data_IF_882286727222
#
_entry.id   IF_882286727222
#
_cell.length_a   1.000
_cell.length_b   1.000
_cell.length_c   1.000
_cell.angle_alpha   90.00
_cell.angle_beta   90.00
_cell.angle_gamma   90.00
#
_symmetry.space_group_name_H-M   'P 1'
#
loop_
_entity.id
_entity.type
_entity.pdbx_description
1 polymer ?
#
# COMPACT_ATOMS: atom_id res chain seq x y z
N UNK A 1 1.62 -11.59 9.32
CA UNK A 1 0.86 -11.63 8.01
C UNK A 1 0.18 -10.14 8.33
N UNK A 2 0.84 -9.36 7.68
CA UNK A 2 0.26 -7.80 8.08
C UNK A 2 -0.97 -6.95 6.76
N UNK A 3 -2.00 -7.10 7.47
CA UNK A 3 -3.00 -5.95 6.35
C UNK A 3 -3.90 -5.41 7.28
N UNK A 4 -4.39 -4.15 6.67
CA UNK A 4 -4.78 -3.10 7.49
C UNK A 4 -6.23 -2.70 7.29
N UNK A 5 -6.98 -2.34 8.03
CA UNK A 5 -8.13 -2.05 8.39
C UNK A 5 -9.02 -0.46 8.73
N UNK A 6 -10.10 -0.25 8.25
CA UNK A 6 -10.85 0.63 8.42
C UNK A 6 -12.16 0.94 8.37
N UNK A 7 -12.84 2.07 9.58
CA UNK A 7 -14.14 1.99 9.79
C UNK A 7 -15.25 2.40 8.47
N UNK A 8 -16.72 1.55 8.52
CA UNK A 8 -17.22 1.40 7.34
C UNK A 8 -17.53 2.72 5.96
N UNK A 9 -16.38 2.41 5.13
CA UNK A 9 -17.08 3.76 4.31
C UNK A 9 -18.05 4.86 3.92
N UNK A 10 -19.36 4.01 4.54
CA UNK A 10 -20.59 4.82 4.18
C UNK A 10 -21.01 6.47 5.54
N UNK A 11 -19.97 5.63 6.55
CA UNK A 11 -19.62 7.37 7.37
C UNK A 11 -19.45 7.96 6.76
N UNK A 12 -17.93 7.78 5.80
CA UNK A 12 -17.49 9.21 5.42
C UNK A 12 -18.15 9.87 4.13
N UNK A 13 -18.51 9.04 3.30
CA UNK A 13 -19.52 9.32 1.95
C UNK A 13 -20.87 10.13 2.08
N UNK A 14 -21.46 9.74 2.80
CA UNK A 14 -23.35 10.13 3.25
C UNK A 14 -23.07 10.82 4.57
N UNK A 15 -22.46 11.26 4.99
CA UNK A 15 -22.43 11.74 6.13
C UNK A 15 -22.93 12.97 6.07
N UNK A 16 -24.37 13.11 6.55
CA UNK A 16 -25.87 14.00 6.07
C UNK A 16 -25.24 15.47 6.40
N UNK A 17 -24.22 16.21 7.04
CA UNK A 17 -23.39 17.43 6.87
C UNK A 17 -23.10 17.80 5.18
N UNK A 18 -22.79 16.66 4.67
CA UNK A 18 -22.09 16.78 3.37
C UNK A 18 -23.39 17.74 2.15
N UNK A 19 -23.21 18.37 1.40
CA UNK A 19 -23.28 18.95 0.31
C UNK A 19 -22.87 18.42 -0.91
N UNK A 20 -21.79 18.09 -0.91
CA UNK A 20 -21.12 17.59 -1.81
C UNK A 20 -20.05 16.50 -1.69
N UNK A 21 -19.85 15.50 -2.27
CA UNK A 21 -18.50 14.36 -2.15
C UNK A 21 -17.42 14.97 -2.68
N UNK A 22 -16.74 14.58 -1.63
CA UNK A 22 -15.22 15.24 -1.79
C UNK A 22 -14.04 15.06 -2.89
N UNK A 23 -14.49 13.85 -3.81
CA UNK A 23 -14.11 13.31 -5.09
C UNK A 23 -12.58 12.92 -5.02
N UNK A 24 -12.48 12.52 -3.69
CA UNK A 24 -10.86 11.31 -3.55
C UNK A 24 -11.05 10.16 -3.97
N UNK A 25 -10.58 9.48 -4.43
CA UNK A 25 -10.17 7.93 -3.69
C UNK A 25 -9.16 7.99 -2.52
N UNK A 26 -9.23 6.51 -1.59
CA UNK A 26 -8.48 6.89 -0.59
C UNK A 26 -7.90 5.12 -0.74
N UNK A 27 -6.79 4.77 0.49
CA UNK A 27 -6.67 3.27 0.65
C UNK A 27 -6.11 3.79 2.31
N UNK A 28 -6.46 2.74 2.74
CA UNK A 28 -6.58 2.67 4.16
C UNK A 28 -6.77 1.40 4.57
N UNK A 29 -6.09 1.15 5.87
CA UNK A 29 -5.52 0.08 6.30
C UNK A 29 -5.41 0.47 8.03
N UNK A 30 -5.48 -0.90 8.71
CA UNK A 30 -5.22 -1.50 10.30
C UNK A 30 -5.41 -2.72 10.87
N UNK A 31 -5.82 -3.25 11.61
CA UNK A 31 -5.98 -4.13 12.71
C UNK A 31 -6.85 -4.34 13.43
N UNK A 32 -7.83 -5.63 13.21
CA UNK A 32 -9.01 -5.80 14.75
C UNK A 32 -8.81 -7.38 15.46
N UNK A 33 -8.76 -7.38 16.12
CA UNK A 33 -9.17 -8.67 16.59
C UNK A 33 -9.57 -10.52 16.01
N UNK A 34 -10.83 -9.79 15.25
CA UNK A 34 -11.84 -10.38 15.01
C UNK A 34 -11.42 -10.81 13.42
N UNK A 35 -10.93 -9.55 12.56
CA UNK A 35 -10.34 -10.33 11.25
C UNK A 35 -8.84 -9.60 10.90
N UNK A 36 -8.03 -9.00 11.86
CA UNK A 36 -6.66 -8.97 11.55
C UNK A 36 -6.79 -8.11 11.06
N UNK A 37 -5.27 -8.00 10.38
CA UNK A 37 -4.92 -7.09 9.36
C UNK A 37 -5.76 -6.50 8.03
N UNK A 38 -6.67 -5.94 7.79
CA UNK A 38 -7.21 -5.56 6.50
C UNK A 38 -6.76 -4.40 5.84
N UNK A 39 -7.24 -4.13 4.25
CA UNK A 39 -6.06 -3.23 3.27
C UNK A 39 -7.93 -2.73 2.89
N UNK A 40 -8.23 -1.86 2.60
CA UNK A 40 -9.76 -1.13 1.60
C UNK A 40 -9.55 0.02 0.66
N UNK A 41 -9.59 -0.07 -0.02
CA UNK A 41 -10.16 0.98 -1.04
C UNK A 41 -11.16 1.56 -1.58
N UNK A 42 -11.65 2.84 -1.62
CA UNK A 42 -12.65 3.53 -2.29
C UNK A 42 -12.70 4.58 -2.70
N UNK A 43 -13.14 4.60 -3.89
CA UNK A 43 -13.39 5.80 -4.71
C UNK A 43 -14.50 6.52 -4.77
N UNK A 44 -14.49 7.93 -5.43
CA UNK A 44 -15.30 8.54 -5.53
C UNK A 44 -16.99 8.74 -5.33
N UNK A 45 -17.34 7.27 -6.27
CA UNK A 45 -18.43 7.29 -5.87
C UNK A 45 -18.84 6.59 -4.85
N UNK A 46 -18.27 6.31 -3.72
CA UNK A 46 -18.73 5.61 -2.63
C UNK A 46 -18.33 4.18 -2.87
N UNK A 47 -18.36 3.69 -4.00
CA UNK A 47 -17.77 2.12 -4.02
C UNK A 47 -16.56 1.93 -3.05
N UNK A 48 -16.54 0.71 -1.98
CA UNK A 48 -15.42 0.18 -1.69
C UNK A 48 -14.93 -1.09 -1.46
N UNK A 49 -13.88 -1.76 -1.20
CA UNK A 49 -13.71 -3.11 -0.73
C UNK A 49 -12.75 -3.44 -0.23
N UNK A 50 -12.54 -4.68 0.08
CA UNK A 50 -11.17 -5.38 0.78
C UNK A 50 -10.66 -5.67 -0.17
N UNK A 51 -8.95 -5.37 -0.12
CA UNK A 51 -7.93 -6.04 -0.56
C UNK A 51 -6.58 -6.70 -0.54
N UNK A 52 -6.48 -7.51 -0.63
CA UNK A 52 -4.76 -8.20 -0.38
C UNK A 52 -3.86 -7.02 -0.85
N UNK A 53 -3.51 -6.46 -1.91
CA UNK A 53 -3.35 -5.42 -2.47
C UNK A 53 -3.68 -4.52 -3.44
N UNK A 54 -3.55 -3.02 -3.19
CA UNK A 54 -4.51 -2.26 -4.33
C UNK A 54 -3.12 -1.23 -4.44
N UNK A 55 -3.83 -0.68 -5.77
CA UNK A 55 -2.94 0.61 -6.12
C UNK A 55 -3.92 2.13 -6.89
N UNK A 56 -3.64 3.17 -6.19
CA UNK A 56 -4.71 4.25 -6.62
C UNK A 56 -3.53 5.44 -7.12
N UNK A 57 -3.81 5.97 -8.46
CA UNK A 57 -3.35 7.61 -8.59
C UNK A 57 -3.00 7.22 -10.09
N UNK A 58 -2.27 7.99 -10.57
CA UNK A 58 -1.62 7.78 -12.61
C UNK A 58 -0.80 6.08 -12.09
N UNK A 59 -1.26 5.42 -13.44
CA UNK A 59 -0.71 4.28 -13.61
C UNK A 59 -1.12 3.15 -13.16
N UNK A 60 -2.14 3.44 -12.22
CA UNK A 60 -2.49 2.42 -11.28
C UNK A 60 -2.67 1.14 -11.84
N UNK A 61 -3.50 1.01 -13.55
CA UNK A 61 -4.09 0.08 -13.79
C UNK A 61 -2.62 -1.16 -14.00
N UNK A 62 -1.66 -0.01 -14.79
CA UNK A 62 -0.13 -0.99 -14.82
C UNK A 62 0.41 -1.56 -13.24
N UNK A 63 0.07 -0.66 -12.41
CA UNK A 63 0.63 -1.30 -11.23
C UNK A 63 -0.42 -2.67 -10.73
N UNK A 64 -1.94 -2.65 -10.69
CA UNK A 64 -2.49 -3.97 -10.34
C UNK A 64 -2.36 -4.81 -11.26
N UNK A 65 -2.03 -4.56 -13.18
CA UNK A 65 -1.49 -6.06 -13.34
C UNK A 65 -0.02 -6.63 -13.30
N UNK A 66 1.02 -5.34 -12.50
CA UNK A 66 2.27 -6.22 -12.18
C UNK A 66 2.00 -6.74 -10.82
N UNK A 67 1.27 -6.31 -9.74
CA UNK A 67 1.16 -7.04 -8.30
C UNK A 67 0.26 -8.09 -8.78
N UNK A 68 -1.04 -8.21 -9.39
CA UNK A 68 -1.41 -9.78 -9.64
C UNK A 68 -0.35 -10.53 -10.16
N UNK A 69 0.98 -10.45 -10.77
CA UNK A 69 1.33 -11.51 -11.79
C UNK A 69 2.28 -11.90 -10.25
N UNK A 70 3.03 -11.01 -9.61
CA UNK A 70 3.79 -11.34 -8.55
C UNK A 70 3.56 -11.13 -7.32
N UNK A 71 2.32 -10.90 -6.91
CA UNK A 71 2.22 -11.06 -5.50
C UNK A 71 1.01 -12.87 -5.64
N UNK A 72 1.58 -13.55 -5.20
CA UNK A 72 1.50 -15.17 -5.54
C UNK A 72 0.99 -15.68 -4.44
N UNK A 73 1.31 -15.60 -2.82
CA UNK A 73 1.06 -16.01 -1.73
C UNK A 73 0.29 -14.86 -0.87
N UNK A 74 -0.63 -15.34 0.18
CA UNK A 74 -1.46 -14.44 0.69
C UNK A 74 -0.70 -13.70 1.93
N UNK A 75 0.60 -15.08 2.35
CA UNK A 75 1.42 -15.16 3.38
C UNK A 75 2.83 -14.52 3.11
N UNK A 76 3.43 -13.75 2.15
CA UNK A 76 4.46 -12.80 1.59
C UNK A 76 4.89 -12.61 3.72
N UNK A 77 6.24 -12.69 4.20
CA UNK A 77 6.67 -11.81 4.28
C UNK A 77 7.00 -10.05 4.58
N UNK A 78 6.88 -9.59 5.34
CA UNK A 78 6.84 -8.10 5.10
C UNK A 78 8.02 -7.38 4.75
N UNK A 79 9.12 -8.09 4.58
CA UNK A 79 10.12 -7.60 3.70
C UNK A 79 9.85 -7.35 2.22
N UNK A 80 9.39 -8.70 2.00
CA UNK A 80 9.31 -8.98 0.47
C UNK A 80 8.05 -8.68 -0.01
N UNK A 81 7.08 -8.37 1.22
CA UNK A 81 6.31 -7.01 1.04
C UNK A 81 6.35 -5.32 0.44
N UNK A 82 7.33 -5.07 1.39
CA UNK A 82 8.08 -3.69 0.95
C UNK A 82 9.01 -3.91 -0.34
N UNK A 83 9.36 -4.89 -1.01
CA UNK A 83 10.14 -4.90 -1.99
C UNK A 83 9.63 -5.34 -2.91
N UNK A 84 7.78 -5.83 -3.23
CA UNK A 84 7.26 -5.55 -4.24
C UNK A 84 6.87 -4.63 -4.22
N UNK A 85 6.08 -3.91 -3.29
CA UNK A 85 5.43 -2.87 -3.47
C UNK A 85 6.57 -1.28 -3.88
N UNK A 86 8.41 -1.27 -3.72
CA UNK A 86 9.30 -0.80 -4.02
C UNK A 86 9.53 -0.97 -5.58
N UNK A 87 9.67 -2.17 -6.28
CA UNK A 87 9.61 -2.79 -7.41
C UNK A 87 8.08 -2.31 -8.36
N UNK A 88 6.88 -2.08 -7.95
CA UNK A 88 5.74 -1.83 -8.49
C UNK A 88 5.69 -0.21 -8.77
N UNK A 89 6.03 0.47 -7.96
CA UNK A 89 6.25 1.69 -7.28
C UNK A 89 7.65 2.05 -8.44
N UNK A 90 8.56 1.51 -8.66
CA UNK A 90 9.97 1.84 -9.62
C UNK A 90 9.26 2.02 -11.21
N UNK A 91 8.46 0.47 -11.42
CA UNK A 91 8.02 0.22 -12.78
C UNK A 91 6.83 1.32 -12.87
N UNK A 92 6.05 1.67 -12.51
CA UNK A 92 5.11 2.70 -12.72
C UNK A 92 5.22 3.92 -12.82
N UNK A 93 5.82 4.93 -11.59
CA UNK A 93 6.52 6.13 -11.75
C UNK A 93 6.92 6.57 -12.95
N UNK A 94 7.09 7.64 -13.45
CA UNK A 94 7.72 8.16 -14.99
C UNK A 94 8.77 9.07 -14.30
N UNK A 95 9.22 8.58 -12.91
CA UNK A 95 10.37 9.20 -12.89
C UNK A 95 11.63 8.40 -12.87
N UNK A 96 12.58 9.31 -13.95
CA UNK A 96 13.75 8.48 -14.30
C UNK A 96 14.64 7.87 -12.94
N UNK A 97 14.54 8.75 -11.76
CA UNK A 97 15.12 7.65 -10.56
C UNK A 97 14.34 8.13 -9.48
N UNK A 98 13.82 7.14 -8.61
CA UNK A 98 13.47 7.04 -7.26
C UNK A 98 14.25 7.58 -6.43
N UNK A 99 14.01 8.58 -5.89
CA UNK A 99 15.20 9.23 -4.58
C UNK A 99 13.91 9.20 -3.44
N UNK A 100 14.67 8.96 -2.06
CA UNK A 100 13.62 8.83 -0.74
C UNK A 100 12.79 10.03 -0.86
N UNK A 101 13.08 11.17 -0.69
CA UNK A 101 12.31 12.80 -1.14
C UNK A 101 11.13 12.40 -2.02
N UNK A 102 10.87 11.37 -3.09
CA UNK A 102 9.88 11.35 -3.77
C UNK A 102 8.78 10.32 -3.27
N UNK A 103 8.93 9.59 -1.81
CA UNK A 103 7.65 8.61 -1.61
C UNK A 103 8.26 8.41 -0.50
N UNK A 104 7.12 8.14 0.59
CA UNK A 104 7.23 7.73 1.97
C UNK A 104 6.27 6.35 2.11
N UNK A 105 7.37 5.41 2.88
CA UNK A 105 6.89 4.06 3.33
C UNK A 105 6.13 4.20 4.42
N UNK A 106 5.20 3.62 4.88
CA UNK A 106 4.75 3.23 6.46
C UNK A 106 4.37 1.31 6.27
N UNK A 107 4.52 0.93 7.61
CA UNK A 107 3.92 -0.02 7.64
C UNK A 107 3.18 -0.10 9.36
N UNK A 108 2.03 -0.86 9.16
CA UNK A 108 1.31 -1.39 10.63
C UNK A 108 1.83 -2.88 10.61
N UNK A 109 2.01 -3.19 12.39
CA UNK A 109 2.70 -4.28 12.35
C UNK A 109 2.12 -4.22 14.13
N UNK A 110 2.22 -5.86 14.54
CA UNK A 110 1.58 -5.95 15.79
C UNK A 110 2.54 -6.46 16.51
N UNK A 111 3.03 -5.92 17.70
CA UNK A 111 4.01 -6.13 18.49
C UNK A 111 3.17 -6.25 19.66
N UNK A 112 3.58 -7.52 20.73
CA UNK A 112 3.53 -7.69 21.91
C UNK A 112 1.50 -7.58 21.81
N UNK A 113 0.94 -8.01 20.45
CA UNK A 113 -0.34 -7.57 21.10
C UNK A 113 -0.98 -6.19 21.10
N UNK A 114 -0.12 -5.26 20.48
CA UNK A 114 -0.44 -3.92 19.74
C UNK A 114 0.06 -3.19 18.85
N UNK A 115 -1.00 -2.52 17.82
CA UNK A 115 -0.69 -2.43 16.96
C UNK A 115 0.26 -1.19 16.54
N UNK A 116 1.46 -1.24 16.03
CA UNK A 116 2.22 -0.14 15.67
C UNK A 116 2.22 -0.01 14.06
N UNK A 117 2.38 1.93 14.15
CA UNK A 117 2.50 2.29 13.25
C UNK A 117 4.07 2.89 13.09
N UNK A 118 4.49 2.57 12.29
CA UNK A 118 6.08 2.87 11.41
C UNK A 118 6.02 3.80 10.36
N UNK A 119 6.28 5.01 9.96
CA UNK A 119 6.99 5.32 9.07
C UNK A 119 8.76 5.56 9.07
N UNK A 120 8.85 5.30 7.58
CA UNK A 120 10.57 5.05 7.85
C UNK A 120 11.23 6.29 7.36
N UNK A 121 12.09 6.44 7.77
CA UNK A 121 13.31 7.75 7.82
C UNK A 121 13.33 7.85 6.14
N UNK A 122 13.93 8.56 5.62
CA UNK A 122 14.74 8.82 4.12
C UNK A 122 15.74 7.68 3.97
N UNK A 123 16.82 7.82 5.01
CA UNK A 123 17.50 6.96 5.19
C UNK A 123 17.33 5.59 5.22
N UNK A 124 16.52 4.80 5.74
CA UNK A 124 15.92 3.94 5.88
C UNK A 124 15.31 3.31 4.46
N UNK A 125 14.37 4.41 4.20
CA UNK A 125 13.73 4.37 2.74
C UNK A 125 14.76 4.44 1.89
N UNK A 126 15.76 4.75 1.57
CA UNK A 126 17.10 4.54 0.85
C UNK A 126 17.45 3.06 1.17
N UNK A 127 17.72 2.53 2.20
CA UNK A 127 18.49 1.18 1.94
C UNK A 127 17.31 0.21 1.25
N UNK A 128 16.13 0.33 1.66
CA UNK A 128 15.13 -0.78 1.26
C UNK A 128 14.87 -0.31 -0.65
N UNK A 129 15.25 0.95 -1.43
CA UNK A 129 15.26 0.97 -2.72
C UNK A 129 16.57 0.37 -3.22
N UNK A 130 17.76 0.64 -2.52
CA UNK A 130 19.25 -0.10 -3.18
C UNK A 130 19.21 -1.13 -3.04
N UNK A 131 18.37 -2.08 -1.78
CA UNK A 131 18.09 -3.58 -1.45
C UNK A 131 17.01 -4.21 -2.82
N UNK A 132 16.24 -3.20 -3.55
CA UNK A 132 15.25 -3.65 -4.18
C UNK A 132 15.84 -4.03 -5.78
N UNK A 133 16.24 -2.59 -6.02
CA UNK A 133 17.51 -2.23 -7.20
C UNK A 133 18.50 -3.66 -7.20
N UNK A 134 18.87 -3.98 -6.30
CA UNK A 134 20.10 -4.90 -6.19
C UNK A 134 19.60 -6.47 -6.83
N UNK A 135 18.00 -6.48 -6.25
CA UNK A 135 17.30 -8.18 -6.43
C UNK A 135 16.43 -8.04 -7.61
N UNK A 136 16.54 -6.91 -8.38
CA UNK A 136 16.10 -6.97 -9.57
C UNK A 136 16.80 -7.53 -10.89
N UNK A 137 18.34 -6.47 -10.62
CA UNK A 137 19.85 -7.03 -11.38
C UNK A 137 19.72 -8.45 -11.47
N UNK A 138 19.24 -9.26 -10.20
CA UNK A 138 20.15 -10.70 -10.39
C UNK A 138 18.69 -11.83 -10.91
N UNK A 139 18.05 -11.05 -10.67
CA UNK A 139 16.54 -12.09 -11.90
C UNK A 139 16.68 -11.60 -13.50
N UNK A 140 17.26 -10.85 -14.14
CA UNK A 140 17.32 -10.64 -15.64
C UNK A 140 18.59 -11.42 -15.75
N UNK A 141 19.80 -12.02 -15.40
CA UNK A 141 20.78 -12.51 -15.18
C UNK A 141 20.35 -14.21 -15.72
#
# INVERSE_FOLDING_TARGET
MTRAALAPADAFFLAPAGLRPYGVSLLYAGWDETYGFQLYGSDPSGNYGGWKAYCIGANSQSAMSLMKQEYKDDKIPLADALQLAIKVLTKTCDATTLTPDKFDIATVTLVDGRVEYSQYSDAAAQTLLDAAQAGSASADA
#
